data_IF_941236593304
#
_entry.id   IF_941236593304
#
_cell.length_a   1.000
_cell.length_b   1.000
_cell.length_c   1.000
_cell.angle_alpha   90.00
_cell.angle_beta   90.00
_cell.angle_gamma   90.00
#
_symmetry.space_group_name_H-M   'P 1'
#
loop_
_entity.id
_entity.type
_entity.pdbx_description
1 polymer ?
#
# COMPACT_ATOMS: atom_id res chain seq x y z
N UNK A 1 3.54 7.63 -15.17
CA UNK A 1 3.66 7.83 -13.66
C UNK A 1 2.34 7.81 -13.06
N UNK A 2 1.18 9.09 -13.52
CA UNK A 2 0.13 9.18 -13.51
C UNK A 2 -0.60 8.13 -13.08
N UNK A 3 -0.90 6.82 -13.80
CA UNK A 3 -1.32 5.69 -13.76
C UNK A 3 -1.12 4.79 -12.00
N UNK A 4 0.38 5.02 -12.06
CA UNK A 4 1.07 4.40 -10.81
C UNK A 4 0.48 5.16 -9.72
N UNK A 5 0.57 6.33 -10.17
CA UNK A 5 0.64 7.30 -8.95
C UNK A 5 -1.18 6.90 -8.64
N UNK A 6 -1.78 6.84 -9.06
CA UNK A 6 -3.43 6.69 -8.72
C UNK A 6 -3.57 5.38 -8.32
N UNK A 7 -2.97 4.43 -8.36
CA UNK A 7 -2.81 2.93 -8.15
C UNK A 7 -2.49 3.19 -6.96
N UNK A 8 -0.94 3.33 -6.58
CA UNK A 8 -0.37 3.75 -5.10
C UNK A 8 -1.31 4.06 -4.22
N UNK A 9 -2.40 5.15 -4.43
CA UNK A 9 -3.15 6.23 -4.01
C UNK A 9 -4.25 5.15 -3.31
N UNK A 10 -4.71 4.68 -4.82
CA UNK A 10 -6.23 3.78 -4.51
C UNK A 10 -5.62 2.56 -3.51
N UNK A 11 -4.84 1.93 -3.60
CA UNK A 11 -4.33 0.98 -3.14
C UNK A 11 -4.17 1.36 -1.39
N UNK A 12 -3.08 2.54 -1.29
CA UNK A 12 -2.93 2.23 -0.01
C UNK A 12 -4.06 2.53 0.49
N UNK A 13 -5.25 3.84 -0.32
CA UNK A 13 -6.54 4.14 0.78
C UNK A 13 -7.39 2.93 1.05
N UNK A 14 -7.25 2.03 0.00
CA UNK A 14 -7.99 0.71 0.43
C UNK A 14 -7.54 -0.04 1.58
N UNK A 15 -6.19 -0.21 1.46
CA UNK A 15 -5.56 -1.13 2.54
C UNK A 15 -5.99 -0.31 4.01
N UNK A 16 -5.43 1.30 4.11
CA UNK A 16 -6.19 2.23 5.31
C UNK A 16 -7.58 2.16 5.75
N UNK A 17 -8.48 1.53 4.82
CA UNK A 17 -10.05 2.05 5.08
C UNK A 17 -10.46 0.53 5.77
N UNK A 18 -9.58 -0.09 4.67
CA UNK A 18 -10.19 -1.72 5.05
C UNK A 18 -9.55 -2.14 6.86
N UNK A 19 -9.09 -0.91 7.18
CA UNK A 19 -8.31 -1.61 8.71
C UNK A 19 -8.93 -2.27 9.72
N UNK A 20 -10.38 -1.45 10.05
CA UNK A 20 -11.47 -1.90 10.60
C UNK A 20 -12.14 -2.76 9.64
N UNK A 21 -12.41 -2.97 9.17
CA UNK A 21 -13.30 -4.19 7.84
C UNK A 21 -12.87 -5.16 7.31
N UNK A 22 -14.07 -5.94 6.93
CA UNK A 22 -13.00 -7.11 6.32
C UNK A 22 -13.52 -6.72 4.80
N UNK A 23 -12.43 -7.08 4.57
CA UNK A 23 -12.33 -7.17 3.02
C UNK A 23 -11.33 -8.26 2.17
N UNK A 24 -12.71 -9.04 1.15
CA UNK A 24 -12.10 -10.06 0.75
C UNK A 24 -12.52 -10.94 1.39
N UNK A 25 -10.83 -11.94 1.90
CA UNK A 25 -10.49 -12.92 2.40
C UNK A 25 -10.24 -12.17 3.96
N UNK A 26 -10.10 -11.42 4.38
CA UNK A 26 -9.54 -10.98 5.51
C UNK A 26 -10.13 -10.24 6.03
N UNK A 27 -9.82 -10.61 7.58
CA UNK A 27 -10.88 -10.03 8.62
C UNK A 27 -9.85 -9.18 9.78
N UNK A 28 -9.44 -8.09 8.99
CA UNK A 28 -8.48 -7.45 10.36
C UNK A 28 -9.30 -6.92 11.52
N UNK A 29 -10.94 -6.88 11.78
CA UNK A 29 -11.22 -6.22 13.01
C UNK A 29 -11.46 -7.39 13.95
N UNK A 30 -11.27 -8.96 13.26
CA UNK A 30 -10.61 -9.71 14.63
C UNK A 30 -9.26 -10.02 14.63
N UNK A 31 -8.77 -9.62 14.25
CA UNK A 31 -6.98 -9.41 14.31
C UNK A 31 -6.21 -8.36 14.28
N UNK A 32 -5.93 -7.81 15.22
CA UNK A 32 -5.19 -6.36 15.73
C UNK A 32 -3.42 -6.50 14.89
N UNK A 33 -3.01 -7.57 14.70
CA UNK A 33 -1.84 -7.97 13.71
C UNK A 33 -1.99 -7.42 12.21
N UNK A 34 -3.25 -7.70 11.65
CA UNK A 34 -3.54 -7.82 10.33
C UNK A 34 -4.12 -6.11 9.99
N UNK A 35 -4.96 -5.24 10.95
CA UNK A 35 -5.37 -4.18 10.97
C UNK A 35 -4.14 -3.28 10.90
N UNK A 36 -3.58 -3.46 11.83
CA UNK A 36 -1.86 -2.49 12.20
C UNK A 36 -0.94 -2.91 10.66
N UNK A 37 -0.67 -4.26 10.05
CA UNK A 37 -0.22 -4.33 9.04
C UNK A 37 -0.87 -3.51 7.69
N UNK A 38 -2.57 -3.54 7.67
CA UNK A 38 -2.71 -2.71 6.53
C UNK A 38 -2.68 -1.40 6.82
N UNK A 39 -2.73 -0.60 8.27
CA UNK A 39 -2.86 0.62 8.90
C UNK A 39 -1.82 0.70 8.58
N UNK A 40 -0.28 0.27 8.73
CA UNK A 40 1.12 1.07 8.09
C UNK A 40 1.28 0.78 7.11
N UNK A 41 0.92 -0.58 5.98
CA UNK A 41 1.45 -0.41 5.10
C UNK A 41 0.36 0.52 3.79
N UNK A 42 -1.15 0.52 4.29
CA UNK A 42 -2.07 1.15 3.40
C UNK A 42 -1.13 3.09 3.91
N UNK A 43 -0.57 3.63 5.04
CA UNK A 43 -0.18 4.70 5.02
C UNK A 43 1.19 5.09 4.33
N UNK A 44 2.24 3.92 4.37
CA UNK A 44 3.47 4.11 3.74
C UNK A 44 3.02 4.09 2.15
N UNK A 45 1.81 3.17 1.51
CA UNK A 45 1.95 3.25 0.95
C UNK A 45 0.96 4.81 -0.39
N UNK A 46 0.40 5.47 0.67
CA UNK A 46 -0.03 6.53 0.39
C UNK A 46 1.13 7.63 0.52
N UNK A 47 1.69 7.89 1.44
CA UNK A 47 3.12 8.44 1.31
C UNK A 47 3.99 8.18 0.03
N UNK A 48 4.27 7.00 -0.68
CA UNK A 48 4.85 6.55 -1.79
C UNK A 48 3.43 7.33 -2.77
N UNK A 49 2.29 7.39 -3.20
CA UNK A 49 1.88 7.66 -4.21
C UNK A 49 1.58 9.46 -3.74
N UNK A 50 1.77 9.93 -3.09
CA UNK A 50 2.33 11.50 -2.82
C UNK A 50 3.39 11.87 -3.24
N UNK A 51 4.54 11.17 -2.93
CA UNK A 51 5.84 11.82 -3.42
C UNK A 51 6.33 11.27 -4.56
N UNK A 52 5.10 10.28 -5.47
CA UNK A 52 4.83 10.12 -7.19
C UNK A 52 4.36 11.05 -7.72
N UNK A 53 3.17 11.34 -6.97
CA UNK A 53 2.83 12.73 -8.13
C UNK A 53 3.72 14.30 -7.89
N UNK A 54 4.46 14.29 -6.57
CA UNK A 54 5.53 15.27 -6.78
C UNK A 54 5.97 15.00 -7.90
N UNK A 55 7.04 13.76 -7.51
CA UNK A 55 8.08 13.79 -8.73
C UNK A 55 7.62 13.77 -10.15
N UNK A 56 6.61 13.80 -10.20
CA UNK A 56 5.79 13.64 -11.90
C UNK A 56 5.64 14.69 -12.15
N UNK A 57 5.25 16.22 -11.09
CA UNK A 57 4.85 17.47 -10.74
C UNK A 57 6.69 18.37 -11.47
N UNK A 58 7.56 17.50 -10.72
CA UNK A 58 8.86 18.22 -10.69
C UNK A 58 9.40 17.60 -12.24
N UNK A 59 8.97 17.12 -12.94
CA UNK A 59 9.39 15.91 -13.71
C UNK A 59 10.81 15.42 -13.67
N UNK A 60 11.06 15.55 -12.27
CA UNK A 60 12.38 14.67 -11.81
C UNK A 60 12.55 13.14 -11.59
N UNK A 61 13.51 12.85 -12.62
CA UNK A 61 14.03 11.16 -12.94
C UNK A 61 14.46 10.81 -11.68
N UNK A 62 15.38 11.37 -11.06
CA UNK A 62 15.72 10.42 -9.49
C UNK A 62 14.66 10.35 -8.35
N UNK A 63 13.66 11.48 -8.38
CA UNK A 63 12.27 10.93 -7.72
C UNK A 63 11.74 9.98 -7.99
N UNK A 64 11.60 9.52 -9.03
CA UNK A 64 10.60 8.72 -10.15
C UNK A 64 11.01 7.55 -9.75
N UNK A 65 12.37 7.25 -10.00
CA UNK A 65 13.13 5.81 -9.46
C UNK A 65 12.75 5.63 -8.23
N UNK A 66 13.26 6.33 -7.04
CA UNK A 66 13.00 6.51 -5.87
C UNK A 66 11.57 6.24 -5.44
N UNK A 67 10.28 6.72 -5.97
CA UNK A 67 9.41 6.44 -5.67
C UNK A 67 8.65 5.13 -6.09
N UNK A 68 9.39 4.83 -7.09
CA UNK A 68 9.26 3.33 -8.14
C UNK A 68 9.79 2.21 -6.79
N UNK A 69 10.83 1.95 -6.41
CA UNK A 69 11.91 1.15 -5.79
C UNK A 69 10.90 1.02 -4.90
N UNK A 70 10.86 2.80 -4.04
CA UNK A 70 9.92 2.66 -2.61
C UNK A 70 8.47 1.38 -2.58
N UNK A 71 7.84 1.82 -3.29
CA UNK A 71 6.74 1.44 -3.91
C UNK A 71 6.56 -0.22 -3.66
N UNK A 72 7.04 -0.57 -4.60
CA UNK A 72 7.33 -2.08 -5.07
C UNK A 72 8.01 -2.58 -3.83
N UNK A 73 9.17 -2.46 -2.65
CA UNK A 73 8.94 -2.89 -1.17
C UNK A 73 8.15 -2.54 -0.74
N UNK A 74 6.98 -1.63 -0.60
CA UNK A 74 6.12 -1.77 0.51
C UNK A 74 4.69 -2.75 -0.02
N UNK A 75 4.46 -2.83 -1.53
CA UNK A 75 3.78 -3.51 -1.98
C UNK A 75 3.85 -5.07 -1.56
N UNK A 76 5.32 -5.53 -2.26
CA UNK A 76 5.73 -6.96 -2.03
C UNK A 76 5.57 -7.06 -0.57
N UNK A 77 6.07 -6.18 0.29
CA UNK A 77 6.39 -6.42 2.01
C UNK A 77 4.40 -6.67 2.80
N UNK A 78 3.74 -5.97 1.94
CA UNK A 78 2.36 -5.73 2.36
C UNK A 78 2.08 -7.29 1.83
N UNK A 79 1.71 -7.79 0.67
CA UNK A 79 1.02 -9.17 0.07
C UNK A 79 1.88 -10.15 1.39
N UNK A 80 3.31 -10.01 1.15
CA UNK A 80 4.20 -11.30 2.15
C UNK A 80 3.31 -11.44 3.25
N UNK A 81 3.31 -10.38 4.25
CA UNK A 81 2.74 -10.27 5.21
C UNK A 81 1.31 -10.36 5.40
N UNK A 82 0.38 -10.15 4.45
CA UNK A 82 -0.63 -10.34 4.30
C UNK A 82 -0.76 -12.28 4.42
N UNK A 83 -0.41 -12.94 3.18
CA UNK A 83 -0.41 -14.17 3.09
C UNK A 83 -0.42 -15.02 4.46
N UNK A 84 -0.03 -14.52 5.81
CA UNK A 84 0.08 -15.51 7.08
C UNK A 84 -1.74 -15.27 6.94
N UNK A 85 -2.61 -14.84 6.36
CA UNK A 85 -4.05 -14.24 7.22
C UNK A 85 -4.67 -15.13 5.77
N UNK A 86 -4.32 -15.86 4.74
CA UNK A 86 -5.12 -16.74 3.99
C UNK A 86 -6.13 -17.91 4.26
N UNK A 87 -6.96 -18.01 4.15
CA UNK A 87 -7.47 -19.65 4.28
C UNK A 87 -6.43 -20.83 3.89
N UNK A 88 -6.26 -21.62 4.82
CA UNK A 88 -5.47 -22.70 4.31
C UNK A 88 -6.52 -23.47 3.95
N UNK A 89 -6.33 -24.15 2.01
CA UNK A 89 -6.95 -24.86 1.75
C UNK A 89 -6.70 -26.55 2.01
#
# INVERSE_FOLDING_TARGET
MICYTVLALGIGWGAYSHRNRPFLVFHPEENAALSNILKVGGILLLLVGILSAVATALNNTILIIIALLAGIIVILALQILMVRWLPKA
#
